data_IF_739427742699
#
_entry.id   IF_739427742699
#
_cell.length_a   1.000
_cell.length_b   1.000
_cell.length_c   1.000
_cell.angle_alpha   90.00
_cell.angle_beta   90.00
_cell.angle_gamma   90.00
#
_symmetry.space_group_name_H-M   'P 1'
#
loop_
_entity.id
_entity.type
_entity.pdbx_description
1 polymer ?
#
# COMPACT_ATOMS: atom_id res chain seq x y z
N UNK A 1 -52.73 -60.01 28.51
CA UNK A 1 -51.47 -59.11 28.37
C UNK A 1 -50.20 -59.18 27.73
N UNK A 2 -49.81 -58.49 26.97
CA UNK A 2 -48.66 -58.05 25.98
C UNK A 2 -48.97 -59.20 24.28
N UNK A 3 -48.99 -58.24 23.29
CA UNK A 3 -49.60 -59.01 22.10
C UNK A 3 -47.85 -58.86 21.72
N UNK A 4 -47.44 -60.05 20.83
CA UNK A 4 -46.34 -59.99 19.82
C UNK A 4 -46.89 -59.69 18.02
N UNK A 5 -46.14 -58.66 17.86
CA UNK A 5 -46.19 -58.29 15.92
C UNK A 5 -44.59 -58.59 15.70
N UNK A 6 -44.52 -58.56 14.80
CA UNK A 6 -43.82 -58.52 14.01
C UNK A 6 -43.71 -57.54 12.78
N UNK A 7 -41.97 -57.18 12.41
CA UNK A 7 -42.52 -55.81 11.29
C UNK A 7 -40.89 -56.44 10.40
N UNK A 8 -40.76 -56.06 9.51
CA UNK A 8 -40.03 -56.85 8.28
C UNK A 8 -38.62 -55.50 7.88
N UNK A 9 -37.96 -56.20 7.32
CA UNK A 9 -36.80 -55.85 6.54
C UNK A 9 -36.81 -54.36 5.01
N UNK A 10 -36.71 -53.60 5.17
CA UNK A 10 -36.48 -52.63 4.20
C UNK A 10 -35.21 -52.00 3.46
N UNK A 11 -34.57 -52.17 2.08
CA UNK A 11 -33.50 -51.84 1.36
C UNK A 11 -33.64 -50.57 0.98
N UNK A 12 -32.67 -49.96 1.15
CA UNK A 12 -31.86 -48.31 0.76
C UNK A 12 -32.09 -48.17 -0.05
N UNK A 13 -32.28 -47.75 -1.27
CA UNK A 13 -32.05 -47.43 -2.60
C UNK A 13 -31.83 -45.90 -2.89
N UNK A 14 -30.92 -45.26 -3.58
CA UNK A 14 -30.46 -44.33 -3.90
C UNK A 14 -31.25 -42.48 -4.34
N UNK A 15 -31.41 -41.38 -3.78
CA UNK A 15 -31.96 -40.60 -4.17
C UNK A 15 -31.41 -39.86 -5.60
N UNK A 16 -32.16 -39.61 -6.21
CA UNK A 16 -31.73 -38.95 -7.61
C UNK A 16 -31.98 -37.45 -7.49
N UNK A 17 -30.98 -36.69 -7.53
CA UNK A 17 -31.44 -34.98 -7.30
C UNK A 17 -31.86 -34.29 -8.99
N UNK A 18 -33.36 -33.91 -8.81
CA UNK A 18 -33.59 -33.25 -9.84
C UNK A 18 -32.98 -32.05 -10.71
N UNK A 19 -33.04 -31.73 -12.02
CA UNK A 19 -33.01 -31.24 -13.29
C UNK A 19 -34.29 -30.25 -13.20
N UNK A 20 -33.52 -28.88 -13.96
CA UNK A 20 -34.10 -27.27 -13.67
C UNK A 20 -35.05 -27.41 -14.98
N UNK A 21 -36.34 -26.66 -14.12
CA UNK A 21 -37.68 -26.27 -14.56
C UNK A 21 -37.40 -25.76 -16.25
N UNK A 22 -38.53 -25.56 -16.79
CA UNK A 22 -38.49 -24.89 -18.36
C UNK A 22 -39.62 -23.92 -17.63
N UNK A 23 -39.18 -22.55 -17.73
CA UNK A 23 -40.19 -22.02 -17.44
C UNK A 23 -41.10 -20.91 -18.98
N UNK A 24 -42.16 -21.35 -19.50
CA UNK A 24 -42.96 -20.19 -20.12
C UNK A 24 -43.42 -19.54 -19.92
N UNK A 25 -43.50 -18.23 -21.37
CA UNK A 25 -44.04 -17.04 -20.20
C UNK A 25 -45.58 -16.83 -20.47
N UNK A 26 -46.43 -16.35 -19.44
CA UNK A 26 -47.75 -15.65 -19.31
C UNK A 26 -47.82 -14.35 -19.88
N UNK A 27 -48.77 -14.72 -20.84
CA UNK A 27 -49.45 -13.45 -22.01
C UNK A 27 -49.83 -12.66 -20.32
N UNK A 28 -50.23 -10.97 -20.06
CA UNK A 28 -51.53 -10.51 -19.78
C UNK A 28 -51.40 -9.73 -20.34
N UNK A 29 -52.85 -9.33 -20.88
CA UNK A 29 -53.61 -8.34 -22.07
C UNK A 29 -53.75 -7.24 -21.13
N UNK A 30 -53.35 -5.85 -21.33
CA UNK A 30 -53.91 -5.30 -20.65
C UNK A 30 -54.70 -3.87 -21.83
N UNK A 31 -55.96 -4.31 -21.24
CA UNK A 31 -57.07 -3.16 -22.26
C UNK A 31 -56.50 -1.70 -21.87
N UNK A 32 -56.08 -1.05 -22.68
CA UNK A 32 -56.46 0.61 -22.90
C UNK A 32 -57.62 1.42 -23.56
N UNK A 33 -58.00 2.10 -22.49
CA UNK A 33 -58.68 3.18 -23.49
C UNK A 33 -58.73 3.88 -23.56
N UNK A 34 -58.85 4.30 -25.10
CA UNK A 34 -58.79 4.85 -26.37
C UNK A 34 -59.83 6.39 -25.84
N UNK A 35 -58.77 7.74 -26.12
CA UNK A 35 -59.50 8.39 -25.91
C UNK A 35 -58.95 9.99 -27.42
N UNK A 36 -59.12 10.15 -28.14
CA UNK A 36 -58.47 10.78 -29.25
C UNK A 36 -58.13 12.41 -28.90
N UNK A 37 -56.64 12.12 -28.59
CA UNK A 37 -55.90 14.18 -28.71
C UNK A 37 -54.92 13.77 -29.66
N UNK A 38 -55.36 14.14 -30.83
CA UNK A 38 -54.31 14.53 -31.89
C UNK A 38 -53.30 15.33 -31.33
N UNK A 39 -52.19 14.77 -31.75
CA UNK A 39 -50.90 15.51 -31.76
C UNK A 39 -50.04 15.94 -32.82
N UNK A 40 -49.08 16.82 -33.29
CA UNK A 40 -48.91 17.16 -34.86
C UNK A 40 -47.68 15.90 -34.81
N UNK A 41 -47.31 15.73 -35.89
CA UNK A 41 -46.93 14.68 -36.71
C UNK A 41 -45.08 15.12 -36.42
N UNK A 42 -44.26 14.10 -35.16
CA UNK A 42 -42.71 14.66 -35.17
C UNK A 42 -41.79 13.99 -36.89
N UNK A 43 -41.41 14.48 -37.22
CA UNK A 43 -40.29 13.90 -38.61
C UNK A 43 -39.90 12.41 -38.14
N UNK A 44 -39.88 11.98 -38.74
CA UNK A 44 -39.32 10.18 -38.54
C UNK A 44 -37.63 10.26 -38.36
N UNK A 45 -37.40 10.12 -37.09
CA UNK A 45 -35.77 10.09 -36.79
C UNK A 45 -35.46 8.32 -37.91
N UNK A 46 -33.85 9.03 -38.22
CA UNK A 46 -33.69 7.70 -38.98
C UNK A 46 -33.63 6.89 -38.25
N UNK A 47 -33.98 5.36 -38.74
CA UNK A 47 -33.84 4.22 -38.05
C UNK A 47 -32.20 3.98 -37.86
N UNK A 48 -32.38 4.20 -36.40
CA UNK A 48 -31.23 3.48 -35.31
C UNK A 48 -31.00 1.88 -35.94
N UNK A 49 -30.18 1.72 -36.87
CA UNK A 49 -29.99 0.08 -36.38
C UNK A 49 -29.26 -0.17 -35.38
N UNK A 50 -30.37 -0.90 -34.46
CA UNK A 50 -29.79 -1.35 -33.23
C UNK A 50 -29.20 -2.56 -33.77
N UNK A 51 -27.60 -2.43 -33.88
CA UNK A 51 -26.96 -3.54 -33.73
C UNK A 51 -26.73 -4.71 -32.92
N UNK A 52 -27.94 -5.67 -32.47
CA UNK A 52 -27.68 -6.64 -32.02
C UNK A 52 -26.29 -7.63 -31.82
N UNK A 53 -25.06 -6.54 -30.88
CA UNK A 53 -24.14 -7.55 -30.66
C UNK A 53 -25.27 -8.24 -30.03
N UNK A 54 -25.11 -9.61 -30.43
CA UNK A 54 -25.36 -10.95 -29.60
C UNK A 54 -23.64 -10.87 -28.96
N UNK A 55 -23.24 -10.35 -27.60
CA UNK A 55 -21.89 -11.36 -26.97
C UNK A 55 -22.94 -12.33 -26.93
N UNK A 56 -22.60 -13.59 -27.28
CA UNK A 56 -22.38 -14.69 -27.22
C UNK A 56 -22.45 -15.03 -25.76
N UNK A 57 -22.42 -15.66 -24.51
CA UNK A 57 -21.65 -16.04 -23.54
C UNK A 57 -20.54 -16.50 -23.68
N UNK A 58 -19.20 -15.90 -23.98
CA UNK A 58 -18.41 -17.24 -23.75
C UNK A 58 -17.76 -17.46 -22.41
N UNK A 59 -18.31 -19.06 -22.18
CA UNK A 59 -18.05 -19.96 -20.95
C UNK A 59 -16.46 -20.15 -21.14
N UNK A 60 -16.38 -19.16 -19.67
CA UNK A 60 -15.79 -19.14 -19.48
C UNK A 60 -15.28 -20.71 -18.88
N UNK A 61 -14.23 -21.37 -19.68
CA UNK A 61 -13.80 -22.76 -19.35
C UNK A 61 -12.76 -22.59 -18.28
N UNK A 62 -13.08 -23.28 -17.06
CA UNK A 62 -12.16 -23.17 -16.13
C UNK A 62 -10.62 -23.59 -16.77
N UNK A 63 -9.55 -23.00 -17.02
CA UNK A 63 -7.98 -23.40 -17.44
C UNK A 63 -7.49 -23.87 -16.06
N UNK A 64 -6.30 -25.00 -16.16
CA UNK A 64 -5.37 -25.52 -15.28
C UNK A 64 -4.50 -24.40 -14.93
N UNK A 65 -4.43 -24.00 -13.76
CA UNK A 65 -2.95 -23.10 -13.66
C UNK A 65 -1.65 -23.71 -13.95
N UNK A 66 -1.17 -23.90 -15.19
CA UNK A 66 0.38 -24.28 -16.00
C UNK A 66 1.30 -23.74 -15.58
N UNK A 67 2.63 -24.12 -14.79
CA UNK A 67 3.51 -23.35 -13.53
C UNK A 67 4.52 -23.11 -15.36
N UNK A 68 5.14 -21.85 -15.53
CA UNK A 68 6.21 -21.70 -16.75
C UNK A 68 7.24 -21.41 -15.52
N UNK A 69 7.56 -22.40 -15.60
CA UNK A 69 8.96 -22.61 -14.92
C UNK A 69 10.32 -21.59 -15.37
N UNK A 70 10.38 -21.29 -16.92
CA UNK A 70 11.14 -20.53 -17.32
C UNK A 70 10.91 -19.08 -16.95
N UNK A 71 9.91 -18.58 -16.64
CA UNK A 71 9.10 -17.06 -16.36
C UNK A 71 8.99 -17.31 -14.41
N UNK A 72 9.77 -17.81 -14.19
CA UNK A 72 9.17 -18.07 -12.39
C UNK A 72 10.09 -16.94 -11.67
N UNK A 73 10.94 -16.68 -12.20
CA UNK A 73 11.42 -15.76 -10.70
C UNK A 73 11.14 -14.14 -11.65
N UNK A 74 10.53 -13.74 -12.52
CA UNK A 74 10.21 -13.14 -13.28
C UNK A 74 8.17 -12.66 -12.38
N UNK A 75 7.48 -14.10 -11.82
CA UNK A 75 6.49 -13.83 -11.17
C UNK A 75 6.98 -13.46 -9.60
N UNK A 76 7.88 -14.13 -9.36
CA UNK A 76 8.36 -13.89 -7.88
C UNK A 76 8.87 -11.99 -7.77
N UNK A 77 9.17 -11.36 -8.81
CA UNK A 77 9.54 -10.51 -8.63
C UNK A 77 8.38 -9.46 -8.70
N UNK A 78 7.12 -9.80 -9.44
CA UNK A 78 5.62 -9.05 -9.82
C UNK A 78 5.16 -9.44 -8.44
N UNK A 79 5.21 -10.46 -7.92
CA UNK A 79 4.44 -10.98 -6.24
C UNK A 79 5.41 -10.20 -5.72
N UNK A 80 6.16 -9.93 -5.27
CA UNK A 80 6.84 -9.07 -4.40
C UNK A 80 7.12 -7.75 -4.90
N UNK A 81 6.12 -7.19 -5.39
CA UNK A 81 6.31 -6.09 -5.96
C UNK A 81 7.71 -4.91 -5.92
N UNK A 82 8.58 -5.65 -6.69
CA UNK A 82 10.07 -5.16 -6.59
C UNK A 82 10.08 -3.61 -6.39
N UNK A 83 9.33 -3.10 -7.04
CA UNK A 83 9.63 -1.59 -7.17
C UNK A 83 9.31 -0.88 -6.19
N UNK A 84 8.32 -1.16 -5.44
CA UNK A 84 7.63 -0.49 -4.06
C UNK A 84 8.89 -1.26 -3.02
N UNK A 85 9.37 -2.73 -2.86
CA UNK A 85 9.57 -3.04 -2.20
C UNK A 85 11.65 -2.62 -1.74
N UNK A 86 12.07 -2.13 -3.21
CA UNK A 86 12.99 -1.15 -3.67
C UNK A 86 13.04 0.51 -2.87
N UNK A 87 11.68 0.83 -2.74
CA UNK A 87 11.47 1.82 -2.43
C UNK A 87 11.15 2.21 -0.77
N UNK A 88 10.99 0.85 -0.25
CA UNK A 88 10.57 0.91 1.46
C UNK A 88 12.25 0.16 2.00
N UNK A 89 13.00 -0.70 0.85
CA UNK A 89 14.54 -0.65 1.22
C UNK A 89 15.20 1.08 1.52
N UNK A 90 15.30 1.57 0.36
CA UNK A 90 15.49 2.81 0.39
C UNK A 90 15.62 4.16 1.87
N UNK A 91 14.20 3.87 2.32
CA UNK A 91 14.04 4.65 2.95
C UNK A 91 14.57 3.99 4.43
N UNK A 92 14.66 2.31 4.85
CA UNK A 92 15.28 2.20 5.53
C UNK A 92 16.58 2.54 5.58
N UNK A 93 17.88 2.54 4.32
CA UNK A 93 18.96 2.42 4.42
C UNK A 93 18.61 4.33 4.83
N UNK A 94 18.05 4.91 4.57
CA UNK A 94 18.12 6.67 4.70
C UNK A 94 18.06 6.68 6.50
N UNK A 95 17.40 5.92 7.00
CA UNK A 95 16.86 5.84 8.55
C UNK A 95 18.37 5.08 8.99
N UNK A 96 18.78 4.02 8.25
CA UNK A 96 20.44 3.94 9.21
C UNK A 96 21.28 5.03 8.69
N UNK A 97 21.09 5.49 7.65
CA UNK A 97 22.38 6.20 7.41
C UNK A 97 22.78 7.86 8.25
N UNK A 98 21.08 8.23 8.89
CA UNK A 98 20.77 9.62 9.41
C UNK A 98 21.20 8.88 11.27
N UNK A 99 21.52 7.50 11.52
CA UNK A 99 21.79 7.04 12.90
C UNK A 99 22.92 7.98 13.12
N UNK A 100 22.92 8.27 14.55
CA UNK A 100 24.29 8.82 14.81
C UNK A 100 25.23 7.84 15.39
N UNK A 101 25.13 6.53 15.60
CA UNK A 101 26.37 6.17 15.51
C UNK A 101 27.20 5.61 14.26
N UNK A 102 28.17 5.13 14.44
CA UNK A 102 29.16 4.65 13.37
C UNK A 102 28.74 3.70 12.53
N UNK A 103 28.63 3.95 11.15
CA UNK A 103 28.58 3.15 10.18
C UNK A 103 29.02 1.77 9.76
N UNK A 104 28.54 0.39 9.84
CA UNK A 104 28.93 -0.86 10.33
C UNK A 104 28.06 -1.23 8.57
N UNK A 105 29.29 -1.73 7.59
CA UNK A 105 28.74 -2.35 6.34
C UNK A 105 27.89 -3.62 6.50
N UNK A 106 28.39 -4.84 7.37
CA UNK A 106 27.70 -5.68 7.58
C UNK A 106 26.64 -5.26 8.33
N UNK A 107 26.19 -4.44 9.31
CA UNK A 107 24.85 -4.61 9.71
C UNK A 107 24.05 -3.98 8.21
N UNK A 108 24.72 -3.27 8.06
CA UNK A 108 24.03 -2.34 6.97
C UNK A 108 23.31 -3.53 5.72
N UNK A 109 24.09 -4.24 5.41
CA UNK A 109 23.49 -5.20 4.26
C UNK A 109 22.46 -5.73 5.05
N UNK A 110 23.13 -6.95 6.10
CA UNK A 110 22.05 -7.47 6.75
C UNK A 110 20.66 -6.69 6.92
N UNK A 111 20.56 -5.70 7.25
CA UNK A 111 19.61 -4.99 7.68
C UNK A 111 18.59 -4.32 6.17
N UNK A 112 19.60 -4.19 5.00
CA UNK A 112 18.54 -3.84 4.16
C UNK A 112 17.95 -4.97 3.40
N UNK A 113 18.85 -6.32 3.44
CA UNK A 113 18.38 -7.57 2.72
C UNK A 113 17.22 -7.97 3.64
N UNK A 114 16.85 -7.99 5.17
CA UNK A 114 16.39 -8.58 5.79
C UNK A 114 15.01 -7.57 5.66
N UNK A 115 15.05 -6.39 5.54
CA UNK A 115 14.23 -5.32 5.46
C UNK A 115 13.25 -5.64 3.83
N UNK A 116 14.22 -5.69 3.03
CA UNK A 116 13.70 -5.90 1.82
C UNK A 116 13.00 -7.51 1.62
N UNK A 117 13.21 -8.98 2.40
CA UNK A 117 12.59 -9.64 2.55
C UNK A 117 11.72 -9.71 2.75
N UNK A 118 11.21 -9.14 4.55
CA UNK A 118 10.51 -8.88 4.81
C UNK A 118 9.50 -7.91 3.97
N UNK A 119 9.30 -7.42 3.45
CA UNK A 119 8.89 -6.48 1.92
C UNK A 119 8.07 -7.20 1.36
N UNK A 120 9.17 -8.29 0.57
CA UNK A 120 8.62 -9.34 -0.36
C UNK A 120 7.34 -9.96 0.33
N UNK A 121 7.30 -11.02 1.43
CA UNK A 121 6.60 -11.62 2.31
C UNK A 121 5.61 -10.76 2.28
N UNK A 122 5.46 -9.27 2.73
CA UNK A 122 3.70 -8.41 3.02
C UNK A 122 3.33 -8.53 1.77
N UNK A 123 3.89 -7.80 1.08
CA UNK A 123 3.72 -7.28 -0.38
C UNK A 123 3.04 -9.44 -1.12
N UNK A 124 3.35 -10.26 -0.68
CA UNK A 124 2.62 -11.47 -1.68
C UNK A 124 1.75 -11.78 -0.57
N UNK A 125 1.64 -11.40 0.40
CA UNK A 125 0.60 -12.29 1.51
C UNK A 125 -0.25 -11.06 1.06
N UNK A 126 -0.15 -9.70 1.10
CA UNK A 126 -1.30 -8.69 0.50
C UNK A 126 -1.85 -8.84 -1.05
N UNK A 127 -0.95 -9.42 -1.88
CA UNK A 127 -1.66 -9.61 -2.84
C UNK A 127 -2.72 -11.04 -3.01
N UNK A 128 -2.34 -12.12 -2.01
CA UNK A 128 -2.91 -13.56 -2.17
C UNK A 128 -4.00 -12.54 -1.08
N UNK A 129 -4.38 -12.17 -0.35
CA UNK A 129 -6.05 -11.63 -0.14
C UNK A 129 -6.31 -10.84 -0.77
N UNK A 130 -6.09 -9.83 -1.49
CA UNK A 130 -6.75 -8.76 -2.43
C UNK A 130 -7.47 -9.28 -3.83
N UNK A 131 -6.72 -10.86 -4.24
CA UNK A 131 -7.12 -11.47 -5.35
C UNK A 131 -8.75 -11.37 -5.84
N UNK A 132 -9.32 -11.40 -5.33
CA UNK A 132 -10.96 -11.19 -5.51
C UNK A 132 -11.33 -9.82 -5.90
N UNK A 133 -10.31 -9.01 -5.26
CA UNK A 133 -10.96 -7.23 -5.28
C UNK A 133 -10.17 -6.73 -6.56
N UNK A 134 -8.48 -7.16 -6.43
CA UNK A 134 -7.85 -6.91 -7.66
C UNK A 134 -8.46 -7.18 -9.10
N UNK A 135 -9.11 -8.24 -8.89
CA UNK A 135 -9.87 -8.41 -10.52
C UNK A 135 -10.91 -8.03 -10.82
N UNK A 136 -11.20 -6.82 -10.09
CA UNK A 136 -12.54 -5.64 -10.16
C UNK A 136 -12.19 -4.30 -10.54
N UNK A 137 -10.55 -4.37 -10.29
CA UNK A 137 -10.15 -2.69 -10.57
C UNK A 137 -8.99 -3.02 -11.87
N UNK A 138 -9.47 -1.89 -12.86
CA UNK A 138 -8.69 -1.93 -14.23
C UNK A 138 -6.87 -2.27 -14.05
N UNK A 139 -6.66 -0.80 -12.44
CA UNK A 139 -4.79 -0.94 -12.15
C UNK A 139 -4.40 -2.62 -11.91
N UNK A 140 -5.30 -3.37 -10.99
CA UNK A 140 -5.11 -4.34 -10.00
C UNK A 140 -5.16 -5.83 -10.92
N UNK A 141 -5.80 -6.39 -12.05
CA UNK A 141 -6.67 -7.05 -12.93
C UNK A 141 -5.45 -8.32 -13.33
N UNK A 142 -4.36 -7.43 -14.04
CA UNK A 142 -3.18 -7.44 -14.51
C UNK A 142 -1.91 -8.15 -13.57
N UNK A 143 -2.27 -8.57 -12.10
CA UNK A 143 -1.67 -9.03 -11.03
C UNK A 143 -1.23 -10.41 -11.45
N UNK A 144 -0.48 -10.79 -10.84
CA UNK A 144 0.33 -12.74 -10.76
C UNK A 144 -0.63 -13.49 -10.45
N UNK A 145 -1.09 -13.66 -9.28
CA UNK A 145 -2.57 -14.13 -8.77
C UNK A 145 -3.78 -14.01 -9.42
N UNK A 146 -4.00 -12.77 -9.79
CA UNK A 146 -5.51 -12.70 -10.73
C UNK A 146 -5.25 -13.08 -12.15
N UNK A 147 -4.13 -13.49 -12.92
CA UNK A 147 -4.11 -13.62 -13.84
C UNK A 147 -3.96 -15.47 -13.82
N UNK A 148 -3.61 -15.97 -12.75
CA UNK A 148 -3.18 -17.54 -12.23
C UNK A 148 -2.38 -17.63 -12.68
N UNK A 149 -0.99 -16.79 -13.27
CA UNK A 149 0.20 -16.74 -13.53
C UNK A 149 1.52 -17.56 -12.39
N UNK A 150 0.65 -17.91 -11.09
CA UNK A 150 1.06 -18.54 -10.34
C UNK A 150 0.15 -19.26 -9.11
N UNK A 151 0.29 -20.46 -8.64
CA UNK A 151 -0.58 -20.68 -7.37
C UNK A 151 -0.65 -20.24 -6.71
N UNK A 152 -1.58 -20.11 -5.79
CA UNK A 152 -1.80 -19.48 -4.13
C UNK A 152 -0.96 -20.48 -3.41
N UNK A 153 -0.48 -21.34 -3.24
CA UNK A 153 0.30 -22.33 -2.66
C UNK A 153 1.59 -21.94 -2.54
N UNK A 154 2.50 -21.12 -4.26
CA UNK A 154 3.08 -20.63 -4.27
C UNK A 154 3.51 -19.46 -3.57
N UNK A 155 2.64 -18.58 -3.85
CA UNK A 155 2.69 -17.54 -3.27
C UNK A 155 2.88 -17.53 -1.81
N UNK A 156 2.08 -18.31 -1.20
CA UNK A 156 2.49 -18.62 0.43
C UNK A 156 3.50 -18.68 1.18
N UNK A 157 3.94 -20.31 0.14
CA UNK A 157 5.78 -20.48 0.16
C UNK A 157 6.39 -19.56 0.37
N UNK A 158 6.42 -19.04 -0.91
CA UNK A 158 7.67 -17.53 -1.13
C UNK A 158 7.33 -16.60 -0.11
N UNK A 159 6.21 -16.61 0.24
CA UNK A 159 5.90 -14.95 1.43
C UNK A 159 6.54 -15.85 2.76
N UNK A 160 6.16 -16.93 2.69
CA UNK A 160 6.47 -17.93 4.43
C UNK A 160 8.15 -18.01 4.37
N UNK A 161 8.58 -18.24 3.21
CA UNK A 161 10.53 -18.44 2.90
C UNK A 161 11.09 -16.99 3.32
N UNK A 162 10.65 -15.83 2.78
CA UNK A 162 11.38 -14.60 2.65
C UNK A 162 10.96 -13.76 4.28
N UNK A 163 9.43 -14.68 4.76
CA UNK A 163 9.82 -13.74 6.39
C UNK A 163 10.25 -15.02 6.96
N UNK A 164 10.95 -16.15 7.05
CA UNK A 164 11.39 -16.55 7.65
C UNK A 164 12.73 -16.18 7.73
N UNK A 165 13.32 -15.84 6.77
CA UNK A 165 15.00 -15.86 5.98
C UNK A 165 14.81 -14.38 6.25
N UNK A 166 13.71 -13.23 6.21
CA UNK A 166 14.08 -11.66 6.28
C UNK A 166 14.50 -11.76 7.77
N UNK A 167 13.37 -12.48 9.19
CA UNK A 167 13.82 -12.23 10.63
C UNK A 167 14.41 -12.98 10.70
N UNK A 168 14.62 -14.21 10.52
CA UNK A 168 16.59 -14.76 11.34
C UNK A 168 17.61 -13.65 10.81
N UNK A 169 17.80 -13.19 9.14
CA UNK A 169 18.71 -12.13 8.85
C UNK A 169 18.52 -10.89 9.77
N UNK A 170 17.85 -10.48 10.22
CA UNK A 170 17.25 -9.18 11.02
C UNK A 170 18.23 -9.69 12.68
N UNK A 171 17.28 -10.71 12.84
CA UNK A 171 17.73 -10.95 14.37
C UNK A 171 19.14 -11.40 14.83
N UNK A 172 19.59 -12.25 13.60
CA UNK A 172 21.13 -12.71 13.62
C UNK A 172 22.52 -11.39 13.38
N UNK A 173 22.12 -10.53 12.33
CA UNK A 173 23.23 -10.08 11.40
C UNK A 173 22.77 -8.38 11.92
N UNK A 174 21.33 -7.67 12.58
CA UNK A 174 21.28 -6.34 12.89
C UNK A 174 20.71 -6.25 14.94
N UNK A 175 19.55 -6.83 15.00
CA UNK A 175 19.12 -6.66 16.45
C UNK A 175 17.96 -6.92 16.84
N UNK A 176 17.48 -7.28 17.86
CA UNK A 176 16.30 -7.58 18.20
C UNK A 176 14.74 -6.73 18.16
N UNK A 177 15.58 -5.13 17.94
CA UNK A 177 14.38 -3.98 18.09
C UNK A 177 14.24 -3.75 16.44
N UNK A 178 15.14 -3.66 15.44
CA UNK A 178 14.96 -4.16 14.55
C UNK A 178 14.18 -5.13 14.14
N UNK A 179 14.21 -6.59 14.25
CA UNK A 179 13.30 -7.77 14.27
C UNK A 179 12.24 -7.39 14.71
N UNK A 180 11.96 -6.84 16.06
CA UNK A 180 10.47 -7.06 16.53
C UNK A 180 10.14 -5.72 15.46
N UNK A 181 10.59 -4.64 15.04
CA UNK A 181 9.37 -3.46 14.48
C UNK A 181 9.28 -4.20 12.78
N UNK A 182 10.22 -5.16 12.30
CA UNK A 182 9.79 -6.11 10.97
C UNK A 182 8.50 -6.66 11.36
N UNK A 183 8.86 -7.42 12.00
CA UNK A 183 7.89 -8.71 12.78
C UNK A 183 6.35 -7.76 12.49
N UNK A 184 6.19 -6.78 13.55
CA UNK A 184 5.26 -5.53 14.36
C UNK A 184 4.55 -5.61 12.85
N UNK A 185 5.40 -4.82 11.64
CA UNK A 185 4.97 -4.21 10.43
C UNK A 185 4.48 -5.43 9.99
N UNK A 186 4.81 -6.72 9.54
CA UNK A 186 4.58 -7.66 8.60
C UNK A 186 3.17 -7.99 9.19
N UNK A 187 2.87 -7.69 10.59
CA UNK A 187 1.58 -8.24 10.85
C UNK A 187 0.48 -7.25 10.88
N UNK A 188 1.06 -5.82 11.04
CA UNK A 188 0.43 -4.52 10.99
C UNK A 188 0.04 -4.46 9.30
N UNK A 189 0.03 -4.90 8.64
CA UNK A 189 0.30 -4.76 6.83
C UNK A 189 -0.84 -5.38 6.73
N UNK A 190 -0.75 -6.69 6.95
CA UNK A 190 -1.12 -8.30 6.57
C UNK A 190 -2.65 -8.28 7.23
N UNK A 191 -2.42 -8.39 8.57
CA UNK A 191 -3.76 -8.46 9.36
C UNK A 191 -4.08 -7.94 9.99
N UNK A 192 -3.97 -6.62 9.41
CA UNK A 192 -4.53 -5.01 10.38
C UNK A 192 -5.23 -4.17 9.14
N UNK A 193 -4.35 -3.67 8.57
CA UNK A 193 -4.06 -2.86 7.34
C UNK A 193 -5.68 -3.08 6.53
N UNK A 194 -4.76 -4.33 5.65
CA UNK A 194 -5.75 -4.67 4.05
C UNK A 194 -6.65 -5.47 4.72
N UNK A 195 -7.20 -6.04 5.60
CA UNK A 195 -8.96 -6.21 5.74
C UNK A 195 -9.43 -5.00 5.85
N UNK A 196 -8.51 -3.68 7.09
CA UNK A 196 -9.34 -2.73 7.22
C UNK A 196 -9.75 -1.87 6.05
N UNK A 197 -9.01 -1.68 4.69
CA UNK A 197 -9.66 -1.69 3.80
C UNK A 197 -10.60 -1.56 3.40
N UNK A 198 -11.10 -2.64 3.81
CA UNK A 198 -13.32 -3.08 3.35
C UNK A 198 -14.16 -2.58 4.82
N UNK A 199 -12.89 -2.28 5.81
CA UNK A 199 -14.11 -2.02 7.21
C UNK A 199 -14.23 -0.51 7.29
N UNK A 200 -13.08 -0.27 7.31
CA UNK A 200 -13.51 1.83 7.91
C UNK A 200 -12.59 2.68 7.16
N UNK A 201 -12.53 3.72 7.06
CA UNK A 201 -11.64 5.08 6.39
C UNK A 201 -10.21 5.07 7.38
N UNK A 202 -10.46 4.22 8.58
CA UNK A 202 -9.32 4.22 8.98
C UNK A 202 -7.90 3.08 8.50
N UNK A 203 -8.41 2.86 7.85
CA UNK A 203 -7.59 1.94 6.84
C UNK A 203 -6.02 3.12 6.64
N UNK A 204 -6.17 4.49 5.96
CA UNK A 204 -4.89 4.89 5.53
C UNK A 204 -4.36 5.79 6.32
N UNK A 205 -4.82 5.43 7.95
CA UNK A 205 -3.73 5.88 9.11
C UNK A 205 -3.65 4.92 9.53
N UNK A 206 -3.73 3.85 9.60
CA UNK A 206 -3.07 2.68 9.98
C UNK A 206 -2.22 2.45 9.20
N UNK A 207 -2.22 2.11 7.63
CA UNK A 207 -1.38 2.03 6.85
C UNK A 207 -0.33 3.30 6.52
N UNK A 208 -0.25 4.51 7.12
CA UNK A 208 0.50 5.62 7.06
C UNK A 208 1.65 4.90 8.31
N UNK A 209 1.26 4.40 9.61
CA UNK A 209 1.98 3.85 10.28
C UNK A 209 3.13 2.74 9.94
N UNK A 210 2.60 1.90 9.20
CA UNK A 210 3.56 0.56 8.33
C UNK A 210 4.33 1.04 7.30
N UNK A 211 3.84 2.65 6.80
CA UNK A 211 5.03 3.46 5.92
C UNK A 211 5.79 3.90 6.75
N UNK A 212 5.70 4.16 7.96
CA UNK A 212 6.78 5.21 8.91
C UNK A 212 7.12 3.72 9.18
N UNK A 213 7.74 2.75 9.66
CA UNK A 213 8.40 2.47 10.45
C UNK A 213 9.55 2.01 9.79
N UNK A 214 9.20 1.51 8.22
CA UNK A 214 10.84 1.45 7.43
C UNK A 214 12.20 2.16 7.87
N UNK A 215 12.04 4.04 7.76
CA UNK A 215 13.31 4.35 8.30
C UNK A 215 13.59 3.80 10.10
N UNK A 216 13.04 3.37 11.11
CA UNK A 216 12.59 3.05 12.25
C UNK A 216 13.56 2.17 12.45
N UNK A 217 13.34 0.72 11.36
CA UNK A 217 14.07 -0.15 11.36
C UNK A 217 15.35 0.10 10.88
N UNK A 218 15.98 0.80 9.83
CA UNK A 218 17.47 1.34 9.25
C UNK A 218 17.73 2.01 11.16
N UNK A 219 17.27 3.03 11.28
CA UNK A 219 17.38 3.39 12.45
C UNK A 219 18.20 2.65 13.81
N UNK A 220 17.10 1.81 13.97
CA UNK A 220 17.27 0.47 15.10
C UNK A 220 18.52 -0.29 14.84
N UNK A 221 18.62 -0.54 13.19
CA UNK A 221 19.78 -1.78 12.71
C UNK A 221 20.99 -0.74 13.24
N UNK A 222 21.12 0.18 13.02
CA UNK A 222 22.77 1.04 13.22
C UNK A 222 22.80 1.54 14.76
N UNK A 223 21.59 2.00 15.46
CA UNK A 223 21.65 2.64 16.78
C UNK A 223 21.44 1.95 17.92
N UNK A 224 21.01 0.64 17.83
CA UNK A 224 20.31 -0.35 18.52
C UNK A 224 18.90 0.18 19.50
N UNK A 225 18.54 1.44 19.26
CA UNK A 225 17.85 2.05 20.02
C UNK A 225 16.97 3.14 18.90
N UNK A 226 15.60 3.79 19.49
CA UNK A 226 14.96 4.76 18.89
C UNK A 226 15.15 6.27 18.95
N UNK A 227 16.02 6.88 18.84
CA UNK A 227 16.17 8.49 18.94
C UNK A 227 15.35 9.29 18.32
N UNK A 228 15.51 10.80 18.29
CA UNK A 228 14.47 12.06 18.14
C UNK A 228 14.59 11.87 16.47
N UNK A 229 15.77 10.83 16.06
CA UNK A 229 15.94 11.36 14.58
C UNK A 229 15.25 10.48 13.68
N UNK A 230 14.58 8.80 14.19
CA UNK A 230 13.62 8.20 14.19
C UNK A 230 12.00 8.71 13.88
N UNK A 231 12.08 8.91 14.92
CA UNK A 231 10.69 9.48 14.89
C UNK A 231 10.08 10.44 14.21
N UNK A 232 11.25 11.45 13.89
CA UNK A 232 11.07 12.42 13.05
C UNK A 232 11.29 11.75 11.46
N UNK A 233 11.55 11.00 11.10
CA UNK A 233 11.68 10.19 9.55
C UNK A 233 10.50 9.55 9.44
N UNK A 234 10.09 8.91 10.44
CA UNK A 234 8.95 8.42 10.57
C UNK A 234 7.46 9.32 10.68
N UNK A 235 7.59 10.32 11.16
CA UNK A 235 6.79 11.19 11.32
C UNK A 235 6.24 11.81 9.84
N UNK A 236 7.51 12.20 9.21
CA UNK A 236 8.10 12.86 7.78
C UNK A 236 6.99 11.82 6.58
N UNK A 237 7.45 10.51 7.06
CA UNK A 237 6.85 9.26 6.33
C UNK A 237 5.31 9.77 6.11
N UNK A 238 5.02 9.43 7.41
CA UNK A 238 3.56 8.97 7.93
C UNK A 238 2.33 10.38 7.26
N UNK A 239 3.41 11.44 7.56
CA UNK A 239 2.68 12.79 7.13
C UNK A 239 2.26 12.99 5.71
N UNK A 240 3.46 12.52 5.29
CA UNK A 240 3.33 12.93 3.48
C UNK A 240 3.01 11.66 2.73
N UNK A 241 2.52 10.17 3.27
CA UNK A 241 1.44 9.67 3.11
C UNK A 241 -0.33 10.04 2.84
N UNK A 242 -0.43 11.06 3.54
CA UNK A 242 -2.08 11.14 2.71
C UNK A 242 -2.30 12.09 2.35
N UNK A 243 -1.05 13.45 2.00
CA UNK A 243 -1.61 14.06 0.82
C UNK A 243 -1.13 13.05 -0.71
N UNK A 244 -0.65 11.95 -0.90
CA UNK A 244 -0.06 10.95 -2.05
C UNK A 244 -1.07 10.46 -2.04
N UNK A 245 -1.79 9.40 -1.22
CA UNK A 245 -2.48 8.55 -0.84
C UNK A 245 -4.50 9.10 -1.10
N UNK A 246 -4.35 10.21 -0.62
CA UNK A 246 -5.76 11.07 -1.11
C UNK A 246 -5.89 11.80 -2.76
N UNK A 247 -4.90 11.95 -3.06
CA UNK A 247 -4.22 12.63 -4.34
C UNK A 247 -4.89 11.58 -5.22
N UNK A 248 -4.22 10.46 -4.76
CA UNK A 248 -4.12 9.15 -5.64
C UNK A 248 -5.65 8.24 -6.05
N UNK A 249 -6.52 8.02 -4.31
CA UNK A 249 -7.54 7.99 -4.64
C UNK A 249 -8.80 8.42 -4.84
N UNK A 250 -8.69 9.89 -5.29
CA UNK A 250 -9.29 10.74 -5.89
C UNK A 250 -9.66 10.58 -7.39
N UNK A 251 -8.88 10.09 -7.90
CA UNK A 251 -8.51 9.14 -9.64
C UNK A 251 -9.25 7.79 -9.91
N UNK A 252 -9.05 7.32 -8.93
CA UNK A 252 -9.31 5.61 -8.33
C UNK A 252 -11.01 5.36 -7.82
N UNK A 253 -11.74 6.54 -7.52
CA UNK A 253 -13.55 6.30 -6.57
C UNK A 253 -14.34 5.25 -7.16
N UNK A 254 -14.30 5.17 -9.16
CA UNK A 254 -14.50 4.56 -9.28
C UNK A 254 -14.72 2.75 -9.38
N UNK A 255 -13.17 2.77 -9.51
CA UNK A 255 -12.84 1.38 -9.30
C UNK A 255 -12.80 0.92 -7.64
N UNK A 256 -12.31 1.74 -6.73
CA UNK A 256 -12.48 1.37 -5.55
C UNK A 256 -13.85 1.29 -4.86
N UNK A 257 -15.20 1.86 -5.57
CA UNK A 257 -16.64 1.77 -5.17
C UNK A 257 -16.75 0.53 -6.29
N UNK A 258 -16.91 0.02 -6.97
CA UNK A 258 -16.83 -0.84 -7.67
C UNK A 258 -16.10 -2.23 -6.76
N UNK A 259 -15.00 -2.32 -6.62
CA UNK A 259 -14.91 -3.26 -5.97
C UNK A 259 -14.78 -3.27 -4.57
N UNK A 260 -15.90 -2.51 -3.91
CA UNK A 260 -16.30 -2.51 -3.00
C UNK A 260 -15.31 -1.54 -1.33
N UNK A 261 -14.06 -1.26 -1.99
CA UNK A 261 -13.36 -0.66 -0.87
C UNK A 261 -13.92 0.80 -0.09
N UNK A 262 -13.87 0.76 1.13
CA UNK A 262 -13.95 1.96 1.57
C UNK A 262 -12.93 3.03 2.47
N UNK A 263 -12.40 3.76 0.99
CA UNK A 263 -11.33 4.83 1.19
C UNK A 263 -11.92 5.59 1.34
N UNK A 264 -11.67 7.19 2.41
CA UNK A 264 -11.83 8.65 2.52
C UNK A 264 -12.76 8.72 1.40
N UNK A 265 -11.58 8.88 0.50
CA UNK A 265 -12.16 9.62 -1.15
C UNK A 265 -13.73 9.12 -1.41
N UNK A 266 -14.32 7.54 -1.03
CA UNK A 266 -15.16 7.33 -1.54
C UNK A 266 -16.27 8.13 -0.69
N UNK A 267 -15.88 7.43 0.62
CA UNK A 267 -16.86 7.64 1.65
C UNK A 267 -17.40 9.09 2.05
N UNK A 268 -16.34 9.92 2.23
CA UNK A 268 -15.91 10.81 2.76
C UNK A 268 -15.37 11.98 1.98
N UNK A 269 -15.47 12.42 1.07
CA UNK A 269 -14.60 13.38 0.32
C UNK A 269 -14.32 13.89 0.74
N UNK A 270 -14.90 15.12 1.46
CA UNK A 270 -14.35 16.63 2.06
C UNK A 270 -13.49 16.34 3.29
N UNK A 271 -13.66 14.56 4.01
CA UNK A 271 -12.62 14.77 5.04
C UNK A 271 -11.08 14.29 4.14
N UNK A 272 -11.28 13.62 3.09
CA UNK A 272 -10.46 13.42 2.40
C UNK A 272 -9.55 14.76 1.83
N UNK A 273 -10.33 15.24 1.11
CA UNK A 273 -9.58 16.44 1.34
C UNK A 273 -8.60 17.36 2.30
N UNK A 274 -10.07 17.70 3.61
CA UNK A 274 -9.20 18.31 4.81
C UNK A 274 -8.20 17.54 5.10
N UNK A 275 -7.75 16.27 5.21
CA UNK A 275 -7.09 15.39 5.93
C UNK A 275 -5.90 15.31 4.90
N UNK A 276 -5.73 15.45 3.72
CA UNK A 276 -4.78 15.76 2.38
C UNK A 276 -4.08 17.43 2.87
N UNK A 277 -4.85 18.29 3.27
CA UNK A 277 -4.28 19.77 3.27
C UNK A 277 -3.59 19.75 5.11
N UNK A 278 -4.17 19.35 6.03
CA UNK A 278 -3.73 19.02 7.66
C UNK A 278 -2.55 18.48 7.51
N UNK A 279 -2.27 17.22 6.67
CA UNK A 279 -1.11 17.22 6.89
C UNK A 279 0.06 17.20 6.38
N UNK A 280 0.22 18.26 5.19
CA UNK A 280 0.90 18.52 4.66
C UNK A 280 1.22 19.83 5.41
N UNK A 281 0.34 20.74 5.92
CA UNK A 281 0.86 21.62 6.72
C UNK A 281 1.71 20.60 8.22
N UNK A 282 1.29 19.81 8.96
CA UNK A 282 1.92 19.15 9.75
C UNK A 282 3.08 18.35 9.35
N UNK A 283 3.57 17.77 8.08
CA UNK A 283 4.78 17.68 7.10
C UNK A 283 6.29 19.15 7.41
N UNK A 284 5.22 20.27 7.09
CA UNK A 284 5.70 21.47 7.22
C UNK A 284 6.22 21.82 8.66
N UNK A 285 5.30 21.50 9.51
CA UNK A 285 5.95 21.91 11.17
C UNK A 285 7.33 20.65 11.46
N UNK A 286 6.92 19.49 11.37
CA UNK A 286 8.07 18.22 11.64
C UNK A 286 8.78 18.97 10.70
N UNK A 287 9.36 19.30 9.51
CA UNK A 287 10.40 20.22 8.86
C UNK A 287 11.21 21.15 9.39
N UNK A 288 10.41 21.80 10.24
CA UNK A 288 10.80 22.96 10.68
C UNK A 288 11.01 22.53 12.09
N UNK A 289 10.39 21.66 13.05
CA UNK A 289 10.78 21.56 14.12
C UNK A 289 11.98 20.56 14.34
N UNK A 290 12.86 19.93 12.70
CA UNK A 290 13.76 18.71 13.14
C UNK A 290 15.04 19.42 13.16
N UNK A 291 15.17 20.89 13.38
CA UNK A 291 16.66 21.16 13.72
C UNK A 291 16.61 21.60 15.12
N UNK A 292 15.53 21.90 15.67
CA UNK A 292 15.19 21.97 17.02
C UNK A 292 15.45 20.72 18.26
N UNK A 293 15.10 19.84 17.42
CA UNK A 293 15.18 18.01 18.28
C UNK A 293 16.79 17.62 18.15
N UNK A 294 17.94 18.26 17.75
CA UNK A 294 19.33 18.27 17.01
C UNK A 294 19.39 17.62 16.00
N UNK A 295 18.21 16.87 15.01
CA UNK A 295 18.37 15.96 14.21
C UNK A 295 18.90 16.56 13.02
N UNK A 296 18.76 17.79 12.60
CA UNK A 296 19.45 18.57 11.35
C UNK A 296 19.84 19.72 11.89
N UNK A 297 20.69 20.39 10.93
CA UNK A 297 20.82 22.10 10.61
C UNK A 297 20.07 22.88 10.39
N UNK A 298 20.05 24.11 10.68
CA UNK A 298 18.92 25.10 10.71
C UNK A 298 18.70 25.40 9.27
N UNK A 299 19.42 25.12 8.47
CA UNK A 299 19.60 25.37 7.17
C UNK A 299 18.58 24.28 6.74
N UNK A 300 18.24 22.96 6.91
CA UNK A 300 17.62 21.85 6.56
C UNK A 300 16.29 22.75 6.66
N UNK A 301 15.60 23.91 7.53
CA UNK A 301 14.41 24.39 7.45
C UNK A 301 14.52 24.91 6.67
N UNK A 302 15.60 25.89 6.28
CA UNK A 302 15.62 26.80 5.54
C UNK A 302 15.08 26.50 3.83
N UNK A 303 16.05 25.01 3.51
CA UNK A 303 16.10 24.70 2.56
C UNK A 303 14.65 23.64 1.75
N UNK A 304 14.18 22.86 2.98
CA UNK A 304 12.80 22.81 3.32
C UNK A 304 11.71 23.44 2.98
N UNK A 305 11.74 24.81 3.60
CA UNK A 305 10.79 25.53 3.22
C UNK A 305 9.81 25.72 2.34
N UNK A 306 10.66 25.94 0.96
CA UNK A 306 9.81 26.06 -0.87
C UNK A 306 9.04 24.95 -0.55
N UNK A 307 10.18 24.05 -0.94
CA UNK A 307 9.40 22.57 -1.34
C UNK A 307 7.97 22.12 -0.36
N UNK A 308 8.19 22.50 0.80
CA UNK A 308 7.13 22.19 2.00
C UNK A 308 6.17 22.91 1.71
N UNK A 309 6.37 24.43 1.65
CA UNK A 309 5.42 25.59 1.09
C UNK A 309 4.87 24.98 -0.11
N UNK A 310 5.31 25.22 -1.18
CA UNK A 310 4.85 24.39 -2.37
C UNK A 310 4.04 23.59 -2.42
N UNK A 311 4.04 22.36 -1.33
CA UNK A 311 3.56 20.98 -1.46
C UNK A 311 2.06 21.58 -0.67
N UNK A 312 1.89 22.64 -0.14
CA UNK A 312 0.88 22.87 0.68
C UNK A 312 0.39 23.87 0.23
N UNK A 313 0.26 24.47 -1.10
CA UNK A 313 -0.26 25.21 -1.88
C UNK A 313 -1.00 24.40 -3.11
N UNK A 314 -0.20 23.16 -3.42
CA UNK A 314 -0.73 22.57 -4.13
C UNK A 314 -1.51 21.40 -3.25
N UNK A 315 -1.55 20.97 -2.15
CA UNK A 315 -2.76 20.72 -1.34
C UNK A 315 -4.05 21.63 -1.15
N UNK A 316 -3.56 22.79 -0.57
CA UNK A 316 -4.61 23.73 -0.90
C UNK A 316 -5.25 24.19 -1.73
N UNK A 317 -4.84 23.78 -3.15
CA UNK A 317 -5.72 23.77 -4.61
C UNK A 317 -6.72 22.42 -4.52
N UNK A 318 -6.20 22.09 -4.25
CA UNK A 318 -6.81 20.39 -4.13
C UNK A 318 -8.03 20.49 -3.29
N UNK A 319 -7.87 21.10 -1.95
CA UNK A 319 -8.91 21.41 -1.09
C UNK A 319 -9.78 22.23 -1.27
N UNK A 320 -9.44 23.26 -2.01
CA UNK A 320 -10.82 24.51 -2.86
C UNK A 320 -11.17 23.62 -3.96
N UNK A 321 -10.53 23.44 -5.47
CA UNK A 321 -11.36 22.80 -6.50
C UNK A 321 -11.64 21.18 -6.92
N UNK A 322 -10.50 20.44 -5.89
CA UNK A 322 -11.09 19.24 -6.10
C UNK A 322 -11.25 18.05 -7.19
N UNK A 323 -11.00 18.96 -8.18
CA UNK A 323 -11.08 17.93 -9.36
C UNK A 323 -9.45 16.80 -10.09
N UNK A 324 -9.75 16.66 -11.24
CA UNK A 324 -8.91 15.00 -11.91
C UNK A 324 -7.72 15.82 -11.84
N UNK A 325 -8.13 17.28 -12.25
CA UNK A 325 -6.05 17.94 -12.87
C UNK A 325 -5.54 18.31 -10.87
N UNK A 326 -6.19 19.21 -10.15
CA UNK A 326 -5.37 18.99 -9.16
C UNK A 326 -4.96 18.38 -8.22
N UNK A 327 -5.82 17.12 -8.26
CA UNK A 327 -5.60 15.86 -7.45
C UNK A 327 -4.10 15.08 -8.27
N UNK A 328 -3.96 14.67 -9.62
CA UNK A 328 -3.20 14.32 -10.22
C UNK A 328 -1.64 15.40 -10.33
N UNK A 329 -1.49 16.67 -10.07
CA UNK A 329 -1.03 17.64 -9.93
C UNK A 329 -0.32 17.50 -8.64
N UNK A 330 -1.09 17.45 -7.24
CA UNK A 330 -1.02 16.97 -6.04
C UNK A 330 -0.43 15.66 -5.71
N UNK A 331 -0.44 14.44 -6.68
CA UNK A 331 0.05 13.17 -6.61
C UNK A 331 1.61 13.29 -7.38
N UNK A 332 1.33 13.92 -8.43
CA UNK A 332 2.59 14.33 -8.74
C UNK A 332 4.02 14.67 -8.45
N UNK A 333 3.35 15.32 -8.07
CA UNK A 333 4.28 16.72 -7.08
C UNK A 333 4.98 15.68 -5.70
N UNK A 334 3.83 15.04 -5.01
CA UNK A 334 4.55 13.91 -3.72
C UNK A 334 5.56 13.12 -4.31
N UNK A 335 5.32 12.64 -5.86
CA UNK A 335 6.34 11.54 -5.63
C UNK A 335 7.77 12.59 -5.57
N UNK A 336 8.14 13.79 -6.12
CA UNK A 336 9.47 14.54 -5.88
C UNK A 336 9.62 15.03 -4.40
N UNK A 337 8.33 15.18 -3.89
CA UNK A 337 8.88 15.76 -2.95
C UNK A 337 9.41 14.63 -2.07
N UNK A 338 9.67 13.82 -1.73
CA UNK A 338 9.39 12.70 -0.72
C UNK A 338 10.77 12.57 -1.34
N UNK A 339 11.83 12.34 -1.79
CA UNK A 339 12.79 11.80 -2.92
C UNK A 339 13.88 12.95 -1.88
N UNK A 340 13.38 14.53 -2.45
CA UNK A 340 14.13 15.48 -2.61
C UNK A 340 14.10 16.40 -1.17
N UNK A 341 13.07 15.98 0.00
CA UNK A 341 13.38 16.28 1.27
C UNK A 341 14.00 15.36 2.14
N UNK A 342 13.96 14.32 1.73
CA UNK A 342 15.31 12.81 2.03
C UNK A 342 16.13 13.24 2.04
N UNK A 343 16.48 13.73 0.48
CA UNK A 343 17.93 14.30 0.28
C UNK A 343 18.56 15.29 1.18
N UNK A 344 17.88 16.41 1.15
CA UNK A 344 18.19 17.53 1.90
C UNK A 344 18.08 17.04 3.20
N UNK A 345 17.13 16.43 4.28
CA UNK A 345 17.98 15.71 5.29
C UNK A 345 18.68 14.86 5.62
N UNK A 346 19.39 14.16 4.70
CA UNK A 346 20.75 13.42 4.73
C UNK A 346 22.26 14.32 4.42
N UNK A 347 21.63 15.31 3.79
CA UNK A 347 23.16 16.40 3.80
C UNK A 347 23.29 17.08 4.97
N UNK A 348 22.07 17.48 5.49
CA UNK A 348 21.49 18.37 6.79
C UNK A 348 21.71 17.92 7.72
N UNK A 349 22.62 16.61 7.75
CA UNK A 349 22.77 16.09 8.86
C UNK A 349 23.69 16.24 9.93
N UNK A 350 23.35 16.35 11.61
CA UNK A 350 24.19 17.26 12.11
C UNK A 350 25.11 17.02 12.34
N UNK A 351 25.10 15.32 12.59
CA UNK A 351 26.02 14.83 13.43
C UNK A 351 27.30 14.56 12.81
N UNK A 352 27.45 14.63 11.04
CA UNK A 352 28.41 15.28 10.63
C UNK A 352 29.52 15.65 11.48
N UNK A 353 29.27 16.99 11.63
CA UNK A 353 30.21 17.99 12.48
C UNK A 353 30.42 17.70 13.64
N UNK A 354 29.81 16.78 14.33
CA UNK A 354 30.72 16.11 15.70
C UNK A 354 31.28 14.91 15.57
N UNK A 355 31.54 14.51 14.52
CA UNK A 355 32.89 13.35 14.42
C UNK A 355 33.82 14.45 14.00
N UNK A 356 33.79 15.24 12.96
CA UNK A 356 34.81 15.52 12.02
C UNK A 356 35.33 16.64 13.44
N UNK A 357 34.86 17.26 14.63
CA UNK A 357 35.20 17.75 15.42
C UNK A 357 36.22 17.02 16.48
N UNK A 358 35.62 16.30 16.67
CA UNK A 358 36.07 15.05 18.06
C UNK A 358 37.01 14.29 16.89
N UNK A 359 37.30 14.08 15.54
CA UNK A 359 38.57 13.31 15.21
C UNK A 359 39.46 14.53 15.04
N UNK A 360 39.22 15.80 14.35
CA UNK A 360 40.29 16.99 14.59
C UNK A 360 41.08 17.18 16.24
N UNK A 361 40.17 16.95 17.30
CA UNK A 361 40.25 17.39 18.35
C UNK A 361 41.32 16.27 19.20
N UNK A 362 41.08 14.97 19.04
CA UNK A 362 42.00 13.65 18.92
C UNK A 362 43.52 13.94 18.16
N UNK A 363 43.25 14.20 17.13
CA UNK A 363 44.56 14.21 16.63
C UNK A 363 45.13 15.39 16.76
N UNK A 364 44.78 16.53 17.16
CA UNK A 364 45.88 18.01 17.55
C UNK A 364 46.29 17.49 19.13
N UNK A 365 45.62 16.63 19.99
CA UNK A 365 45.91 16.05 21.04
C UNK A 365 47.04 15.26 20.88
N UNK A 366 46.75 14.25 19.91
CA UNK A 366 47.98 13.32 20.33
C UNK A 366 49.62 13.96 19.20
N UNK A 367 48.91 15.08 18.42
CA UNK A 367 50.48 15.97 17.89
C UNK A 367 50.90 16.39 19.11
N UNK A 368 50.05 17.18 19.97
CA UNK A 368 50.80 17.63 20.99
C UNK A 368 51.92 17.04 21.74
N UNK A 369 51.21 15.82 22.45
CA UNK A 369 51.73 14.92 23.37
C UNK A 369 52.80 13.61 22.71
N UNK A 370 53.03 14.19 21.39
CA UNK A 370 54.42 13.95 20.64
C UNK A 370 55.52 14.92 20.66
N UNK A 371 55.09 16.00 21.03
CA UNK A 371 56.35 16.93 21.01
C UNK A 371 56.32 17.73 22.18
N UNK A 372 56.09 17.07 23.69
CA UNK A 372 56.91 17.42 24.89
C UNK A 372 57.64 16.01 24.92
#
# INVERSE_FOLDING_TARGET
MQNTANKPKTSISPVVIAKPCSSTPLKHEVTLLESPVALPLVPSLPSVKKRKTTVEPQDKQWQPITLDLSNIVKHYLMLSKIRLTTLVVITSMAGYAMAPSPFNWLTFVFCTGGTGLMSCSANSINQFFEVPFDSQMSRTKNRVLVKGLLSPLHAVTFAAACGVTGLSTLYLGVNGLATSLAATNLVLYTMVYTPMKRISILNTWVGSVVGAIPPMIGWAGCDGTLGAGAWVMAGILYAWQFPHFNALSWNLRPDYSRAGYRMMAVTNPDLCRRTALRYTGGLLAISLLSPALDVTTWYFAAESLPLNAYFLYLAWQFYRNSDSQSSRKLFRFSLIHLPALMFLLLISKKHWASYEKRATTATHTDKAAKQS
#
